data_IF_322829016192
#
_entry.id   IF_322829016192
#
_cell.length_a   1.000
_cell.length_b   1.000
_cell.length_c   1.000
_cell.angle_alpha   90.00
_cell.angle_beta   90.00
_cell.angle_gamma   90.00
#
_symmetry.space_group_name_H-M   'P 1'
#
loop_
_entity.id
_entity.type
_entity.pdbx_description
1 polymer ?
#
# COMPACT_ATOMS: atom_id res chain seq x y z
N UNK A 1 -0.32 -15.32 0.90
CA UNK A 1 0.08 -14.18 0.53
C UNK A 1 -0.93 -14.42 -1.17
N UNK A 2 -0.98 -12.54 -1.58
CA UNK A 2 -1.26 -12.52 -2.63
C UNK A 2 -0.52 -11.23 -2.67
N UNK A 3 0.06 -10.60 -4.10
CA UNK A 3 0.18 -9.19 -4.88
C UNK A 3 0.08 -9.32 -5.76
N UNK A 4 -1.19 -7.89 -5.97
CA UNK A 4 -1.14 -7.60 -7.26
C UNK A 4 -0.65 -6.38 -7.68
N UNK A 5 -0.16 -5.83 -8.95
CA UNK A 5 0.50 -4.95 -9.28
C UNK A 5 -0.85 -4.18 -10.63
N UNK A 6 -1.05 -3.17 -10.50
CA UNK A 6 -1.78 -2.38 -11.41
C UNK A 6 -1.43 -1.39 -12.04
N UNK A 7 -0.87 -1.50 -13.15
CA UNK A 7 0.20 -0.37 -14.28
C UNK A 7 -0.64 0.40 -15.19
N UNK A 8 -1.08 1.64 -14.38
CA UNK A 8 -1.98 2.43 -15.67
C UNK A 8 -0.88 3.58 -16.03
N UNK A 9 -1.57 4.81 -16.82
CA UNK A 9 -0.90 5.67 -17.76
C UNK A 9 -0.31 6.60 -16.53
N UNK A 10 -1.72 6.75 -15.76
CA UNK A 10 -0.95 7.53 -14.45
C UNK A 10 -0.64 6.93 -13.00
N UNK A 11 -0.79 5.99 -12.72
CA UNK A 11 0.03 5.30 -11.61
C UNK A 11 0.40 3.72 -11.70
N UNK A 12 1.42 3.41 -11.14
CA UNK A 12 1.83 2.22 -10.18
C UNK A 12 0.57 2.18 -9.21
N UNK A 13 -0.31 0.99 -8.97
CA UNK A 13 -0.70 0.48 -7.76
C UNK A 13 -0.13 -0.71 -7.30
N UNK A 14 0.27 -1.31 -6.59
CA UNK A 14 0.56 -2.82 -5.32
C UNK A 14 -0.54 -2.81 -4.33
N UNK A 15 -1.10 -3.73 -4.42
CA UNK A 15 -1.82 -4.50 -3.46
C UNK A 15 -1.44 -5.57 -2.71
N UNK A 16 -0.55 -5.86 -1.69
CA UNK A 16 0.08 -6.72 -1.01
C UNK A 16 -1.04 -6.96 0.29
N UNK A 17 -1.53 -8.65 0.46
CA UNK A 17 -2.79 -9.00 0.93
C UNK A 17 -2.11 -10.25 1.67
N UNK A 18 -2.07 -10.40 2.72
CA UNK A 18 -1.29 -11.86 3.55
C UNK A 18 -2.80 -12.23 4.63
N UNK A 19 -2.84 -13.38 4.89
CA UNK A 19 -3.65 -13.73 5.88
C UNK A 19 -3.34 -13.67 7.09
N UNK A 20 -3.73 -13.21 8.25
CA UNK A 20 -3.77 -12.80 9.55
C UNK A 20 -4.46 -13.37 10.47
N UNK A 21 -3.95 -14.45 11.32
CA UNK A 21 -4.39 -15.05 12.38
C UNK A 21 -4.89 -13.84 13.64
N UNK A 22 -6.27 -13.39 13.78
CA UNK A 22 -6.98 -12.65 15.11
C UNK A 22 -6.56 -11.59 14.04
N UNK A 23 -6.91 -10.59 15.28
CA UNK A 23 -7.05 -9.16 14.67
C UNK A 23 -5.59 -8.53 14.79
N UNK A 24 -4.97 -8.20 12.94
CA UNK A 24 -4.60 -7.29 12.80
C UNK A 24 -4.21 -6.30 13.03
N UNK A 25 -2.90 -5.74 13.61
CA UNK A 25 -3.02 -4.87 14.32
C UNK A 25 -2.13 -3.75 12.87
N UNK A 26 -2.87 -3.05 12.33
CA UNK A 26 -2.19 -2.77 11.19
C UNK A 26 -1.28 -1.32 11.97
N UNK A 27 0.42 -1.20 10.72
CA UNK A 27 1.21 -0.12 10.97
C UNK A 27 0.37 1.39 10.92
N UNK A 28 0.30 1.61 12.52
CA UNK A 28 -0.33 3.42 12.45
C UNK A 28 0.72 4.38 11.41
N UNK A 29 -0.37 5.14 11.35
CA UNK A 29 0.44 6.07 10.23
C UNK A 29 1.48 6.81 10.85
N UNK A 30 2.57 6.22 12.32
CA UNK A 30 3.08 7.40 12.86
C UNK A 30 4.38 6.32 12.75
N UNK A 31 4.23 5.21 12.47
CA UNK A 31 5.36 4.55 12.50
C UNK A 31 6.54 4.66 10.87
N UNK A 32 8.02 4.39 11.57
CA UNK A 32 8.90 4.65 10.44
C UNK A 32 8.97 3.79 9.68
N UNK A 33 8.38 2.75 9.32
CA UNK A 33 7.95 1.91 8.34
C UNK A 33 6.90 2.27 7.02
N UNK A 34 5.93 2.79 7.94
CA UNK A 34 4.62 3.75 7.38
C UNK A 34 5.45 4.92 6.51
N UNK A 35 6.29 5.85 6.82
CA UNK A 35 6.45 6.71 6.44
C UNK A 35 7.73 6.57 5.41
N UNK A 36 7.97 5.57 5.61
CA UNK A 36 9.13 5.09 4.32
C UNK A 36 8.44 4.88 3.38
N UNK A 37 7.39 3.61 3.66
CA UNK A 37 6.30 3.48 2.85
C UNK A 37 5.80 4.82 1.68
N UNK A 38 4.68 5.43 2.75
CA UNK A 38 4.61 7.02 2.40
C UNK A 38 5.32 7.64 1.44
N UNK A 39 6.60 7.83 1.50
CA UNK A 39 8.01 8.65 0.87
C UNK A 39 8.51 7.52 -0.13
N UNK A 40 8.25 6.82 -0.59
CA UNK A 40 8.55 5.90 -1.93
C UNK A 40 7.51 5.90 -2.33
N UNK A 41 6.02 5.26 -2.07
CA UNK A 41 5.27 5.20 -2.93
C UNK A 41 4.43 6.62 -3.06
N UNK A 42 3.83 7.75 -2.32
CA UNK A 42 3.14 8.85 -1.83
C UNK A 42 1.91 8.66 -1.26
N UNK A 43 1.40 7.38 -2.00
CA UNK A 43 -0.19 7.20 -0.96
C UNK A 43 -0.11 5.63 -0.77
N UNK A 44 -0.15 5.45 0.08
CA UNK A 44 -0.83 4.35 1.38
C UNK A 44 -1.59 3.87 2.11
N UNK A 45 -1.99 2.65 1.99
CA UNK A 45 -3.42 2.92 2.55
C UNK A 45 -3.00 0.81 3.17
N UNK A 46 -4.05 1.30 4.55
CA UNK A 46 -3.72 -0.51 4.69
C UNK A 46 -5.77 -0.94 5.23
N UNK A 47 -5.56 -1.88 5.35
CA UNK A 47 -7.25 -1.94 5.58
C UNK A 47 -6.76 -3.76 5.49
N UNK A 48 -7.53 -4.01 6.92
CA UNK A 48 -8.04 -5.63 7.47
C UNK A 48 -9.48 -5.81 6.80
N UNK A 49 -9.66 -7.17 6.53
CA UNK A 49 -10.59 -7.62 5.96
C UNK A 49 -10.78 -8.95 6.40
N UNK A 50 -11.29 -9.35 7.42
CA UNK A 50 -11.86 -10.70 7.98
C UNK A 50 -10.34 -11.09 8.44
N UNK A 51 -10.17 -12.06 7.99
CA UNK A 51 -8.99 -13.11 8.10
C UNK A 51 -7.33 -12.87 7.51
N UNK A 52 -7.81 -11.49 6.51
CA UNK A 52 -6.54 -10.82 5.99
C UNK A 52 -6.27 -9.64 6.78
N UNK A 53 -4.88 -9.16 6.71
CA UNK A 53 -4.47 -7.49 6.50
C UNK A 53 -3.93 -7.23 4.82
N UNK A 54 -4.74 -6.64 4.49
CA UNK A 54 -3.67 -5.83 3.27
C UNK A 54 -3.10 -4.28 2.94
N UNK A 55 -2.58 -4.06 2.27
CA UNK A 55 -1.48 -2.90 2.17
C UNK A 55 -1.96 -2.66 0.71
N UNK A 56 -2.22 -1.36 0.02
CA UNK A 56 -1.91 -0.72 -1.33
C UNK A 56 -1.28 0.41 -1.08
N UNK A 57 -0.03 0.67 -2.09
CA UNK A 57 0.64 1.41 -2.47
C UNK A 57 0.77 2.09 -3.76
N UNK A 58 0.18 3.36 -3.49
CA UNK A 58 0.07 3.75 -5.14
C UNK A 58 1.08 4.84 -5.51
N UNK A 59 1.77 4.55 -6.70
CA UNK A 59 2.78 5.98 -6.73
C UNK A 59 2.40 6.51 -8.01
N UNK A 60 1.85 7.42 -8.47
CA UNK A 60 1.54 8.42 -9.16
C UNK A 60 2.29 8.55 -10.37
N UNK A 61 2.45 8.51 -11.48
CA UNK A 61 3.38 9.26 -12.63
C UNK A 61 3.73 11.01 -12.15
N UNK A 62 4.95 11.44 -11.88
CA UNK A 62 5.00 12.72 -11.94
C UNK A 62 4.66 13.09 -13.22
N UNK A 63 3.82 13.68 -14.14
CA UNK A 63 3.35 14.51 -15.51
C UNK A 63 4.93 15.04 -15.40
N UNK A 64 5.68 14.87 -17.39
CA UNK A 64 6.78 15.33 -17.28
C UNK A 64 6.68 16.98 -17.27
N UNK A 65 7.12 18.08 -16.97
CA UNK A 65 6.99 19.58 -17.22
C UNK A 65 6.85 19.59 -19.07
N UNK A 66 5.46 20.27 -19.01
CA UNK A 66 5.28 20.58 -20.38
C UNK A 66 6.26 21.81 -21.21
#
# INVERSE_FOLDING_TARGET
>A
MTSQFEVTDSALSIDVSVPVSGQATLPGGSSFSWQVLTALAGEVSAKTDGDRAAIRLTKRRAQPPS
#
